data_IF_508418731355
#
_entry.id   IF_508418731355
#
_cell.length_a   1.000
_cell.length_b   1.000
_cell.length_c   1.000
_cell.angle_alpha   90.00
_cell.angle_beta   90.00
_cell.angle_gamma   90.00
#
_symmetry.space_group_name_H-M   'P 1'
#
loop_
_entity.id
_entity.type
_entity.pdbx_description
1 polymer ?
#
# COMPACT_ATOMS: atom_id res chain seq x y z
N UNK A 1 52.80 30.55 33.75
CA UNK A 1 51.97 30.51 32.62
C UNK A 1 51.05 30.01 32.52
N UNK A 2 49.75 31.06 32.08
CA UNK A 2 48.60 30.92 32.55
C UNK A 2 48.31 30.54 30.84
N UNK A 3 47.57 29.15 31.12
CA UNK A 3 47.15 29.09 29.05
C UNK A 3 45.96 29.72 29.53
N UNK A 4 45.68 30.31 28.47
CA UNK A 4 43.99 30.48 27.95
C UNK A 4 43.76 29.76 26.99
N UNK A 5 42.95 29.20 27.78
CA UNK A 5 41.88 28.79 25.92
C UNK A 5 40.59 29.32 25.35
N UNK A 6 40.66 28.80 24.33
CA UNK A 6 39.53 29.63 23.67
C UNK A 6 38.68 28.95 22.74
N UNK A 7 37.74 28.96 23.17
CA UNK A 7 36.41 28.17 22.71
C UNK A 7 35.74 28.81 21.22
N UNK A 8 36.07 28.30 20.45
CA UNK A 8 35.24 28.46 18.95
C UNK A 8 34.00 28.06 18.78
N UNK A 9 32.77 28.59 19.11
CA UNK A 9 31.38 28.26 19.18
C UNK A 9 31.36 28.54 17.42
N UNK A 10 30.86 27.39 16.66
CA UNK A 10 30.63 27.23 15.21
C UNK A 10 29.34 27.49 14.95
N UNK A 11 28.78 27.82 14.75
CA UNK A 11 26.94 27.99 15.14
C UNK A 11 26.84 27.37 13.64
N UNK A 12 26.29 26.36 13.47
CA UNK A 12 25.65 25.91 11.89
C UNK A 12 24.13 26.29 11.84
N UNK A 13 23.71 27.25 11.07
CA UNK A 13 22.48 27.63 10.33
C UNK A 13 22.19 26.78 9.39
N UNK A 14 21.51 25.83 9.77
CA UNK A 14 20.95 25.19 8.76
C UNK A 14 19.52 25.77 8.24
N UNK A 15 19.84 26.44 7.15
CA UNK A 15 18.72 26.85 5.82
C UNK A 15 17.76 25.54 6.18
N UNK A 16 16.34 25.35 7.03
CA UNK A 16 15.41 24.07 6.18
C UNK A 16 14.88 24.85 5.28
N UNK A 17 15.14 25.31 3.79
CA UNK A 17 14.14 25.42 3.10
C UNK A 17 13.18 24.40 3.01
N UNK A 18 12.15 24.80 3.44
CA UNK A 18 10.64 23.86 3.08
C UNK A 18 10.21 24.15 1.63
N UNK A 19 10.85 23.27 0.92
CA UNK A 19 10.20 22.77 0.01
C UNK A 19 8.81 22.69 -0.27
N UNK A 20 8.14 23.30 -0.77
CA UNK A 20 6.34 23.25 -0.57
C UNK A 20 6.59 22.11 -1.55
N UNK A 21 5.99 21.13 -1.55
CA UNK A 21 6.13 19.61 -2.89
C UNK A 21 5.12 20.43 -3.70
N UNK A 22 6.05 20.87 -4.91
CA UNK A 22 5.13 21.77 -6.35
C UNK A 22 4.00 20.75 -6.95
N UNK A 23 3.95 19.41 -6.54
CA UNK A 23 2.90 18.81 -7.13
C UNK A 23 1.51 18.87 -6.33
N UNK A 24 1.89 19.16 -4.63
CA UNK A 24 0.52 19.54 -4.04
C UNK A 24 -0.24 20.58 -4.18
N UNK A 25 0.36 21.81 -4.67
CA UNK A 25 0.00 23.12 -5.58
C UNK A 25 -0.74 22.14 -6.78
N UNK A 26 -0.56 21.68 -7.24
CA UNK A 26 -1.24 20.98 -8.55
C UNK A 26 -2.49 20.49 -8.63
N UNK A 27 -2.65 19.32 -6.84
CA UNK A 27 -3.43 18.61 -6.56
C UNK A 27 -4.45 19.54 -5.82
N UNK A 28 -4.17 21.06 -5.50
CA UNK A 28 -4.79 21.48 -4.86
C UNK A 28 -6.61 21.59 -5.40
N UNK A 29 -6.35 21.85 -6.26
CA UNK A 29 -8.00 21.48 -6.87
C UNK A 29 -8.74 20.61 -6.28
N UNK A 30 -8.18 18.80 -6.48
CA UNK A 30 -8.79 17.45 -6.01
C UNK A 30 -8.86 17.40 -4.16
N UNK A 31 -7.79 17.92 -4.15
CA UNK A 31 -7.83 18.44 -2.29
C UNK A 31 -9.13 19.32 -2.18
N UNK A 32 -9.65 20.13 -2.94
CA UNK A 32 -10.59 20.96 -2.30
C UNK A 32 -12.07 20.37 -2.56
N UNK A 33 -11.85 19.39 -3.54
CA UNK A 33 -13.22 18.45 -4.03
C UNK A 33 -13.33 17.65 -2.84
N UNK A 34 -12.11 17.10 -2.08
CA UNK A 34 -12.37 15.72 -1.24
C UNK A 34 -12.56 16.69 0.10
N UNK A 35 -11.83 17.66 0.11
CA UNK A 35 -12.02 18.55 1.64
C UNK A 35 -13.72 18.98 1.45
N UNK A 36 -14.60 19.19 0.39
CA UNK A 36 -15.54 19.89 0.23
C UNK A 36 -16.67 18.81 0.54
N UNK A 37 -16.20 17.52 0.37
CA UNK A 37 -17.21 16.31 0.55
C UNK A 37 -17.06 16.18 1.94
N UNK A 38 -16.42 15.77 2.51
CA UNK A 38 -16.27 15.39 4.10
C UNK A 38 -14.56 16.35 4.67
N UNK A 39 -14.93 17.61 5.54
CA UNK A 39 -13.67 18.19 5.85
C UNK A 39 -12.32 17.49 6.89
N UNK A 40 -12.81 16.29 7.51
CA UNK A 40 -11.69 15.57 7.78
C UNK A 40 -11.13 14.60 7.30
N UNK A 41 -12.52 13.73 6.78
CA UNK A 41 -11.90 12.09 6.10
C UNK A 41 -11.31 12.43 4.44
N UNK A 42 -12.21 13.69 3.84
CA UNK A 42 -11.17 14.46 2.57
C UNK A 42 -10.14 14.95 2.86
N UNK A 43 -9.36 15.97 3.58
CA UNK A 43 -7.91 16.35 4.40
C UNK A 43 -7.38 14.97 4.71
N UNK A 44 -7.95 13.88 4.92
CA UNK A 44 -6.89 12.86 5.25
C UNK A 44 -7.11 12.37 4.23
N UNK A 45 -8.00 11.91 3.16
CA UNK A 45 -8.09 11.00 2.06
C UNK A 45 -7.03 11.53 1.42
N UNK A 46 -6.71 13.22 0.73
CA UNK A 46 -6.26 13.82 -0.10
C UNK A 46 -4.77 13.75 0.36
N UNK A 47 -4.06 13.94 1.71
CA UNK A 47 -2.76 13.61 2.33
C UNK A 47 -2.31 12.26 1.93
N UNK A 48 -3.03 11.75 2.30
CA UNK A 48 -3.20 10.01 1.71
C UNK A 48 -2.74 9.45 0.40
N UNK A 49 -3.51 10.24 -0.84
CA UNK A 49 -3.16 10.27 -2.32
C UNK A 49 -1.66 10.81 -2.17
N UNK A 50 -1.48 12.33 -1.62
CA UNK A 50 -0.46 12.60 -1.91
C UNK A 50 0.94 11.65 -1.34
N UNK A 51 1.10 11.34 0.12
CA UNK A 51 1.93 10.32 0.83
C UNK A 51 2.23 9.14 -0.68
N UNK A 52 1.15 8.37 -0.56
CA UNK A 52 1.14 7.09 -1.25
C UNK A 52 1.69 6.97 -2.90
N UNK A 53 1.79 8.19 -3.74
CA UNK A 53 2.72 8.84 -4.52
C UNK A 53 3.66 8.67 -4.67
N UNK A 54 4.08 9.18 -3.27
CA UNK A 54 5.88 8.99 -3.29
C UNK A 54 6.21 8.01 -2.50
N UNK A 55 5.28 6.86 -2.37
CA UNK A 55 5.46 5.57 -1.42
C UNK A 55 5.97 5.95 0.14
N UNK A 56 5.49 7.24 0.67
CA UNK A 56 5.77 7.84 2.01
C UNK A 56 4.92 7.08 3.26
N UNK A 57 5.08 7.14 3.86
CA UNK A 57 3.97 6.77 5.19
C UNK A 57 2.67 7.80 5.09
N UNK A 58 1.14 7.49 4.93
CA UNK A 58 0.25 8.10 5.10
C UNK A 58 0.07 8.52 6.57
N UNK A 59 -0.70 9.88 6.42
CA UNK A 59 -1.10 10.73 8.32
C UNK A 59 -2.06 9.60 8.55
N UNK A 60 -1.74 9.48 9.89
CA UNK A 60 -2.40 8.89 11.25
C UNK A 60 -4.14 9.48 10.95
N UNK A 61 -4.73 8.48 11.38
CA UNK A 61 -6.21 8.84 11.02
C UNK A 61 -7.02 9.57 12.43
N UNK A 62 -7.95 10.36 11.88
CA UNK A 62 -8.97 10.84 13.27
C UNK A 62 -10.40 10.86 13.53
N UNK A 63 -10.74 9.49 12.62
CA UNK A 63 -11.59 9.00 12.76
C UNK A 63 -11.93 7.66 12.75
N UNK A 64 -13.16 6.89 13.30
CA UNK A 64 -13.21 5.77 13.60
C UNK A 64 -13.44 4.89 12.35
N UNK A 65 -13.65 4.89 11.39
CA UNK A 65 -13.68 3.84 10.30
C UNK A 65 -12.60 3.26 10.03
N UNK A 66 -11.95 1.82 9.99
CA UNK A 66 -10.86 1.27 9.76
C UNK A 66 -10.51 1.07 7.99
N UNK A 67 -11.16 1.90 7.25
CA UNK A 67 -10.71 1.88 5.89
C UNK A 67 -9.49 2.08 5.51
N UNK A 68 -8.86 1.10 4.15
CA UNK A 68 -7.81 1.97 3.83
C UNK A 68 -8.36 3.32 2.76
N UNK A 69 -7.54 3.72 2.54
CA UNK A 69 -7.33 5.00 1.50
C UNK A 69 -8.19 4.77 0.36
N UNK A 70 -8.19 3.66 -0.35
CA UNK A 70 -8.87 3.02 -1.22
C UNK A 70 -10.52 3.18 -0.97
N UNK A 71 -10.70 2.15 0.09
CA UNK A 71 -12.13 2.06 0.90
C UNK A 71 -13.01 3.67 1.33
N UNK A 72 -12.03 4.26 1.72
CA UNK A 72 -12.51 5.35 2.38
C UNK A 72 -12.73 6.69 0.79
N UNK A 73 -12.11 6.16 -0.06
CA UNK A 73 -12.66 7.00 -1.67
C UNK A 73 -13.38 5.96 -2.09
N UNK A 74 -14.08 4.87 -1.76
CA UNK A 74 -15.54 4.35 -2.53
C UNK A 74 -16.31 4.95 -1.45
N UNK A 75 -16.36 5.43 -0.14
CA UNK A 75 -17.54 6.45 0.68
C UNK A 75 -17.78 7.31 0.00
N UNK A 76 -17.07 8.32 -1.41
CA UNK A 76 -17.37 9.25 -1.68
C UNK A 76 -18.92 9.26 -2.94
N UNK A 77 -19.67 9.76 -2.50
CA UNK A 77 -21.15 9.78 -3.47
C UNK A 77 -20.16 9.42 -5.14
N UNK A 78 -21.19 8.36 -6.02
CA UNK A 78 -20.59 8.11 -7.15
C UNK A 78 -20.13 9.36 -8.15
N UNK A 79 -21.19 9.97 -8.40
CA UNK A 79 -21.64 11.02 -9.25
C UNK A 79 -20.63 11.99 -8.98
N UNK A 80 -20.18 12.65 -7.52
CA UNK A 80 -18.86 13.39 -7.04
C UNK A 80 -17.70 12.88 -7.40
N UNK A 81 -17.64 11.15 -7.14
CA UNK A 81 -16.16 10.62 -7.50
C UNK A 81 -16.07 10.64 -8.97
N UNK A 82 -17.01 10.51 -10.21
CA UNK A 82 -16.47 11.34 -10.90
C UNK A 82 -16.26 12.13 -11.97
N UNK A 83 -17.07 13.34 -11.23
CA UNK A 83 -16.58 14.65 -11.47
C UNK A 83 -15.09 14.62 -11.19
N UNK A 84 -14.55 14.49 -10.07
CA UNK A 84 -13.71 14.33 -9.30
C UNK A 84 -12.41 13.58 -10.62
N UNK A 85 -12.69 12.15 -10.87
CA UNK A 85 -11.68 11.33 -11.92
C UNK A 85 -12.01 12.22 -13.21
N UNK A 86 -12.85 12.85 -13.95
CA UNK A 86 -12.71 13.90 -15.17
C UNK A 86 -12.18 14.56 -14.98
N UNK A 87 -11.93 15.33 -13.56
CA UNK A 87 -10.55 16.31 -13.52
C UNK A 87 -9.50 16.28 -13.61
N UNK A 88 -9.18 14.97 -12.79
CA UNK A 88 -7.84 14.33 -12.69
C UNK A 88 -7.54 13.64 -14.28
N UNK A 89 -8.29 13.32 -15.29
CA UNK A 89 -7.83 13.02 -16.28
C UNK A 89 -7.46 14.11 -17.41
N UNK A 90 -8.25 14.45 -17.12
CA UNK A 90 -8.08 16.25 -18.11
C UNK A 90 -6.65 16.74 -17.54
N UNK A 91 -6.34 16.62 -16.30
CA UNK A 91 -4.97 17.32 -15.70
C UNK A 91 -3.85 16.03 -16.45
N UNK A 92 -4.01 14.87 -16.30
CA UNK A 92 -3.15 13.92 -16.55
C UNK A 92 -3.28 14.16 -18.44
N UNK A 93 -3.80 14.57 -19.02
CA UNK A 93 -4.10 15.39 -20.70
C UNK A 93 -3.56 16.15 -20.76
N UNK A 94 -3.49 17.32 -20.42
CA UNK A 94 -2.95 18.41 -20.60
C UNK A 94 -1.20 18.13 -20.51
N UNK A 95 -0.36 18.33 -21.31
CA UNK A 95 0.97 18.05 -21.80
C UNK A 95 1.88 18.98 -21.01
N UNK A 96 1.19 18.87 -19.42
CA UNK A 96 2.42 19.27 -18.66
C UNK A 96 3.16 17.59 -17.97
N UNK A 97 4.39 17.85 -18.56
CA UNK A 97 5.27 16.65 -18.33
C UNK A 97 6.09 16.51 -17.83
N UNK A 98 6.01 17.70 -16.47
CA UNK A 98 6.66 17.81 -15.10
C UNK A 98 5.93 16.75 -14.30
N UNK A 99 4.46 16.47 -14.45
CA UNK A 99 3.76 15.95 -12.93
C UNK A 99 3.04 14.47 -13.68
N UNK A 100 3.91 14.26 -14.92
CA UNK A 100 2.68 12.85 -15.48
C UNK A 100 2.92 11.74 -14.71
N UNK A 101 4.26 11.11 -14.23
CA UNK A 101 3.79 10.21 -13.15
C UNK A 101 3.02 9.89 -11.93
N UNK A 102 2.85 11.48 -11.68
CA UNK A 102 2.02 11.43 -10.27
C UNK A 102 0.61 11.73 -10.56
N UNK A 103 0.39 12.50 -11.76
CA UNK A 103 -0.75 12.64 -12.51
C UNK A 103 -1.58 10.89 -12.96
N UNK A 104 -0.66 10.45 -13.39
CA UNK A 104 -0.68 8.84 -13.59
C UNK A 104 -1.34 8.12 -12.53
N UNK A 105 -0.35 8.64 -11.22
CA UNK A 105 -1.00 7.43 -9.90
C UNK A 105 -2.33 8.03 -9.69
N UNK A 106 -2.69 9.31 -9.91
CA UNK A 106 -3.96 9.79 -9.12
C UNK A 106 -5.01 9.56 -9.94
N UNK A 107 -4.44 8.91 -11.05
CA UNK A 107 -5.62 8.82 -12.33
C UNK A 107 -6.14 7.07 -12.08
N UNK A 108 -5.10 6.44 -11.89
CA UNK A 108 -5.42 4.95 -11.41
C UNK A 108 -5.81 4.82 -10.38
N UNK A 109 -5.52 5.39 -9.56
CA UNK A 109 -6.29 5.74 -8.00
C UNK A 109 -7.59 5.77 -7.92
N UNK A 110 -8.20 6.79 -8.86
CA UNK A 110 -9.16 7.20 -9.12
C UNK A 110 -10.24 5.95 -9.88
N UNK A 111 -9.65 5.99 -11.03
CA UNK A 111 -9.77 4.73 -12.19
C UNK A 111 -10.39 3.18 -11.17
N UNK A 112 -9.44 2.65 -10.39
CA UNK A 112 -9.71 1.69 -9.68
C UNK A 112 -11.37 1.66 -8.91
N UNK A 113 -11.85 2.92 -8.35
CA UNK A 113 -12.45 3.03 -7.91
C UNK A 113 -14.16 2.11 -8.54
N UNK A 114 -14.03 2.60 -10.05
CA UNK A 114 -15.00 1.93 -11.16
C UNK A 114 -15.08 0.88 -11.20
N UNK A 115 -13.91 0.26 -10.89
CA UNK A 115 -13.52 -0.83 -11.65
C UNK A 115 -14.50 -2.28 -10.56
N UNK A 116 -15.17 -3.71 -10.79
CA UNK A 116 -15.55 -4.97 -10.16
C UNK A 116 -14.16 -6.13 -10.19
N UNK A 117 -13.81 -6.13 -9.18
CA UNK A 117 -13.00 -6.86 -8.69
C UNK A 117 -13.36 -8.16 -9.55
N UNK A 118 -12.09 -9.31 -10.21
CA UNK A 118 -12.09 -10.40 -10.57
C UNK A 118 -11.28 -11.00 -9.57
N UNK A 119 -11.90 -12.18 -9.17
CA UNK A 119 -10.91 -13.46 -8.52
C UNK A 119 -10.46 -14.25 -8.46
N UNK A 120 -8.79 -14.19 -8.45
CA UNK A 120 -8.42 -15.32 -8.42
C UNK A 120 -7.49 -16.08 -6.81
N UNK A 121 -7.38 -17.10 -6.90
CA UNK A 121 -7.39 -18.20 -5.73
C UNK A 121 -6.06 -19.10 -5.89
N UNK A 122 -5.41 -19.14 -4.49
CA UNK A 122 -4.61 -20.62 -4.34
C UNK A 122 -4.81 -21.18 -3.08
N UNK A 123 -5.35 -22.63 -3.27
CA UNK A 123 -6.13 -23.78 -2.25
C UNK A 123 -5.53 -25.07 -2.40
N UNK A 124 -5.50 -25.43 -0.82
CA UNK A 124 -4.96 -27.16 -0.92
C UNK A 124 -3.34 -27.15 -1.27
N UNK A 125 -3.23 -28.10 -2.08
CA UNK A 125 -1.41 -28.26 -2.75
C UNK A 125 -1.69 -28.15 -4.27
N UNK A 126 -1.37 -27.53 -4.09
CA UNK A 126 -1.84 -25.60 -4.78
C UNK A 126 -2.49 -26.17 -6.22
N UNK A 127 -3.78 -25.88 -5.36
CA UNK A 127 -4.95 -25.76 -7.06
C UNK A 127 -4.88 -24.11 -6.97
N UNK A 128 -5.12 -23.91 -7.84
CA UNK A 128 -5.05 -22.27 -8.55
C UNK A 128 -5.68 -22.02 -9.64
N UNK A 129 -6.69 -21.17 -9.30
CA UNK A 129 -7.87 -20.32 -10.00
C UNK A 129 -7.37 -19.14 -10.67
N UNK A 130 -7.02 -18.78 -11.97
CA UNK A 130 -6.86 -17.61 -12.27
C UNK A 130 -8.10 -16.46 -12.13
N UNK A 131 -7.57 -15.09 -12.18
CA UNK A 131 -8.69 -13.79 -12.67
C UNK A 131 -9.68 -14.29 -13.59
N UNK A 132 -9.18 -15.22 -15.09
CA UNK A 132 -9.81 -15.30 -15.88
C UNK A 132 -11.13 -16.05 -15.56
N UNK A 133 -10.70 -17.24 -15.01
CA UNK A 133 -11.57 -18.47 -14.04
C UNK A 133 -10.56 -19.50 -14.47
N UNK A 134 -9.47 -19.25 -15.23
CA UNK A 134 -8.67 -20.76 -15.50
C UNK A 134 -8.36 -21.70 -14.40
N UNK A 135 -8.31 -23.13 -14.40
CA UNK A 135 -7.89 -23.74 -13.49
C UNK A 135 -6.64 -24.69 -13.57
N UNK A 136 -5.96 -24.61 -13.22
CA UNK A 136 -4.58 -25.30 -12.73
C UNK A 136 -3.82 -26.01 -11.57
N UNK A 137 -3.52 -26.83 -11.55
CA UNK A 137 -2.79 -27.72 -10.55
C UNK A 137 -1.10 -27.75 -10.20
N UNK A 138 -0.25 -27.06 -9.87
CA UNK A 138 0.64 -26.97 -9.83
C UNK A 138 1.69 -27.58 -8.68
N UNK A 139 2.04 -28.50 -9.16
CA UNK A 139 2.71 -29.40 -8.10
C UNK A 139 4.10 -29.35 -7.52
N UNK A 140 4.83 -28.46 -8.10
CA UNK A 140 6.31 -27.89 -7.99
C UNK A 140 6.98 -27.24 -6.52
N UNK A 141 7.96 -26.97 -6.16
CA UNK A 141 9.22 -26.86 -5.09
C UNK A 141 9.38 -25.79 -5.23
N UNK A 142 9.58 -24.47 -4.91
CA UNK A 142 10.25 -23.36 -5.35
C UNK A 142 9.38 -22.20 -4.75
N UNK A 143 10.03 -20.79 -5.03
CA UNK A 143 9.10 -19.85 -4.46
C UNK A 143 8.88 -18.38 -5.87
N UNK A 144 7.45 -18.13 -6.20
CA UNK A 144 6.63 -18.37 -7.35
C UNK A 144 5.99 -16.59 -6.85
N UNK A 145 6.10 -15.94 -7.89
CA UNK A 145 5.10 -14.79 -7.93
C UNK A 145 3.98 -14.98 -8.56
N UNK A 146 2.98 -15.01 -7.29
CA UNK A 146 1.13 -15.56 -8.08
C UNK A 146 0.56 -14.49 -8.56
N UNK A 147 0.88 -13.16 -8.06
CA UNK A 147 -0.25 -11.59 -9.02
C UNK A 147 1.20 -10.93 -8.47
N UNK A 148 1.36 -9.93 -9.46
CA UNK A 148 2.50 -9.03 -9.33
C UNK A 148 1.75 -7.41 -10.49
N UNK A 149 1.66 -6.22 -10.18
CA UNK A 149 1.75 -5.06 -11.03
C UNK A 149 2.37 -3.95 -11.25
N UNK A 150 2.71 -4.45 -12.68
CA UNK A 150 3.99 -2.77 -13.29
C UNK A 150 3.57 -1.91 -12.63
N UNK A 151 2.35 -1.40 -12.62
CA UNK A 151 2.09 -0.13 -12.51
C UNK A 151 2.04 0.71 -11.49
N UNK A 152 1.85 -0.20 -10.19
CA UNK A 152 1.54 0.25 -8.70
C UNK A 152 2.32 -0.89 -7.80
N UNK A 153 2.57 -0.75 -6.47
CA UNK A 153 3.65 -1.54 -5.55
C UNK A 153 2.06 -2.22 -5.38
N UNK A 154 2.11 -3.52 -6.04
CA UNK A 154 1.71 -4.68 -5.52
C UNK A 154 2.43 -5.78 -6.37
N UNK A 155 2.53 -6.92 -5.28
CA UNK A 155 2.82 -7.96 -5.78
C UNK A 155 2.60 -9.18 -4.39
N UNK A 156 2.60 -10.34 -4.76
CA UNK A 156 1.73 -11.26 -4.04
C UNK A 156 3.17 -12.85 -4.60
N UNK A 157 4.08 -13.04 -3.88
CA UNK A 157 4.85 -14.24 -3.48
C UNK A 157 4.15 -15.34 -2.76
N UNK A 158 4.76 -16.63 -3.18
CA UNK A 158 4.19 -17.92 -2.10
C UNK A 158 5.47 -18.50 -2.29
N UNK A 159 5.84 -19.21 -1.57
CA UNK A 159 6.81 -20.54 -1.22
C UNK A 159 5.65 -21.67 -1.04
N UNK A 160 6.24 -22.62 -1.84
CA UNK A 160 5.77 -23.98 -2.36
C UNK A 160 6.97 -24.88 -1.80
N UNK A 161 6.79 -26.27 -0.69
CA UNK A 161 7.31 -27.40 -0.45
C UNK A 161 6.86 -28.19 -0.47
N UNK A 162 7.84 -29.63 -0.08
CA UNK A 162 7.71 -30.63 -0.89
C UNK A 162 6.82 -31.11 0.97
N UNK A 163 5.24 -31.74 0.76
CA UNK A 163 4.52 -32.44 1.93
C UNK A 163 5.57 -34.16 1.43
N UNK A 164 5.26 -34.47 0.42
CA UNK A 164 6.09 -35.63 -0.06
C UNK A 164 6.10 -35.50 -1.67
N UNK A 165 6.69 -36.79 -2.00
CA UNK A 165 7.21 -37.06 -3.38
C UNK A 165 6.11 -36.74 -4.46
N UNK A 166 5.17 -36.90 -4.08
CA UNK A 166 3.99 -36.30 -5.18
C UNK A 166 3.17 -34.97 -5.19
N UNK A 167 3.33 -34.05 -4.09
CA UNK A 167 2.83 -32.86 -3.89
C UNK A 167 3.40 -32.20 -2.99
N UNK A 168 3.20 -30.64 -3.35
CA UNK A 168 3.43 -29.87 -2.57
C UNK A 168 2.61 -28.97 -1.92
N UNK A 169 2.95 -27.75 -1.05
CA UNK A 169 2.12 -27.14 -0.03
C UNK A 169 2.52 -25.72 0.32
N UNK A 170 1.79 -24.48 0.35
CA UNK A 170 1.85 -23.29 0.70
C UNK A 170 2.60 -23.07 1.76
N UNK A 171 4.10 -23.20 2.06
CA UNK A 171 4.40 -22.67 3.09
C UNK A 171 4.83 -21.38 3.69
N UNK A 172 4.82 -20.42 2.57
CA UNK A 172 4.82 -18.75 2.84
C UNK A 172 4.41 -18.27 1.74
N UNK A 173 3.85 -16.96 2.31
CA UNK A 173 3.11 -15.60 1.34
C UNK A 173 3.84 -14.88 1.61
N UNK A 174 4.44 -14.05 0.88
CA UNK A 174 5.44 -12.41 1.13
C UNK A 174 4.42 -11.45 0.19
N UNK A 175 4.18 -10.58 0.76
CA UNK A 175 3.44 -9.50 -0.47
C UNK A 175 4.05 -7.94 0.11
N UNK A 176 3.75 -7.51 -1.17
CA UNK A 176 4.03 -5.95 -1.60
C UNK A 176 2.87 -5.04 -1.25
N UNK A 177 2.12 -4.43 -0.27
CA UNK A 177 0.99 -3.77 0.03
C UNK A 177 1.59 -2.60 0.13
N UNK A 178 1.15 -1.55 -1.17
CA UNK A 178 1.42 -0.47 -0.97
C UNK A 178 2.94 0.21 -1.08
N UNK A 179 4.01 -0.10 -0.85
CA UNK A 179 5.47 -0.46 -0.37
C UNK A 179 5.45 -0.87 1.45
N UNK A 180 4.77 -1.21 1.84
CA UNK A 180 4.83 -2.66 2.95
C UNK A 180 5.21 -3.79 2.50
N UNK A 181 6.30 -4.31 3.13
CA UNK A 181 6.73 -5.96 2.74
C UNK A 181 5.87 -6.52 3.80
N UNK A 182 5.01 -7.40 3.47
CA UNK A 182 4.62 -8.29 4.85
C UNK A 182 5.09 -10.10 4.78
N UNK A 183 5.18 -10.63 5.14
CA UNK A 183 5.53 -11.83 4.76
C UNK A 183 4.49 -13.12 6.10
N UNK A 184 4.16 -14.17 5.78
CA UNK A 184 3.91 -15.48 6.53
C UNK A 184 4.89 -15.96 6.21
N UNK A 185 5.06 -17.07 7.58
CA UNK A 185 5.80 -18.21 7.44
C UNK A 185 4.90 -19.13 8.26
N UNK A 186 4.90 -20.52 7.70
CA UNK A 186 4.20 -21.55 8.79
C UNK A 186 5.53 -22.15 9.93
N UNK A 187 6.05 -23.37 9.77
CA UNK A 187 6.83 -23.91 10.75
C UNK A 187 8.34 -23.37 10.31
N UNK A 188 8.48 -23.32 8.83
CA UNK A 188 9.74 -22.94 8.49
C UNK A 188 9.80 -21.56 8.42
N UNK A 189 10.95 -21.04 8.86
CA UNK A 189 11.19 -19.32 8.26
C UNK A 189 13.11 -19.62 7.80
N UNK A 190 12.84 -17.95 7.25
CA UNK A 190 14.41 -17.78 6.57
C UNK A 190 15.28 -17.39 7.76
N UNK A 191 14.71 -17.17 9.18
CA UNK A 191 15.32 -16.63 9.94
C UNK A 191 15.45 -17.48 11.27
N UNK A 192 15.82 -16.80 12.54
CA UNK A 192 15.63 -16.82 13.84
C UNK A 192 14.55 -16.45 14.57
N UNK A 193 13.60 -15.91 13.92
CA UNK A 193 12.70 -14.95 14.73
C UNK A 193 11.57 -15.82 14.41
N UNK A 194 10.85 -16.12 16.24
CA UNK A 194 10.08 -16.77 16.66
C UNK A 194 8.62 -16.14 15.79
N UNK A 195 8.27 -15.18 15.83
CA UNK A 195 6.57 -15.19 15.23
C UNK A 195 6.65 -15.49 13.46
N UNK A 196 5.39 -15.77 13.46
CA UNK A 196 5.09 -16.07 11.95
C UNK A 196 4.75 -14.86 11.26
N UNK A 197 4.67 -13.70 11.05
CA UNK A 197 4.47 -12.83 10.44
C UNK A 197 5.48 -11.52 10.62
N UNK A 198 5.71 -10.98 9.44
CA UNK A 198 6.80 -9.95 9.46
C UNK A 198 5.66 -8.47 8.56
N UNK A 199 6.70 -7.69 9.23
CA UNK A 199 6.21 -6.04 8.77
C UNK A 199 7.99 -5.81 8.46
N UNK A 200 8.14 -5.17 7.17
CA UNK A 200 9.03 -4.48 6.80
C UNK A 200 10.52 -6.13 6.80
N UNK A 201 10.29 -7.15 7.53
CA UNK A 201 11.60 -7.86 7.69
C UNK A 201 11.51 -8.03 9.80
N UNK A 202 10.84 -7.23 10.13
CA UNK A 202 11.04 -7.33 11.71
C UNK A 202 9.39 -8.06 12.06
N UNK A 203 9.74 -9.20 12.73
CA UNK A 203 8.88 -10.48 13.84
C UNK A 203 8.20 -9.47 14.23
N UNK A 204 6.89 -9.61 14.11
CA UNK A 204 5.77 -8.87 15.29
C UNK A 204 4.95 -9.79 15.45
N UNK A 205 4.18 -9.42 16.44
CA UNK A 205 2.39 -9.78 17.03
C UNK A 205 1.59 -8.59 16.47
N UNK A 206 0.63 -9.42 16.14
CA UNK A 206 -0.19 -8.49 15.30
C UNK A 206 -1.35 -9.15 16.46
N UNK A 207 -2.07 -7.13 16.89
CA UNK A 207 -2.98 -7.02 17.93
C UNK A 207 -4.31 -6.47 17.39
N UNK A 208 -5.51 -6.47 18.28
CA UNK A 208 -6.36 -5.79 18.14
C UNK A 208 -7.23 -6.60 16.53
N UNK A 209 -8.40 -5.64 16.61
CA UNK A 209 -9.05 -6.60 14.62
C UNK A 209 -8.49 -6.06 13.95
N UNK A 210 -7.88 -4.77 13.81
CA UNK A 210 -7.52 -4.18 12.90
C UNK A 210 -5.74 -3.89 13.01
N UNK A 211 -4.80 -4.11 12.11
CA UNK A 211 -3.65 -3.56 11.98
C UNK A 211 -3.49 -2.06 10.87
N UNK A 212 -3.35 -1.09 10.99
CA UNK A 212 -3.04 0.17 9.73
C UNK A 212 -1.51 -0.18 10.08
N UNK A 213 -1.43 -0.57 8.59
CA UNK A 213 0.25 -0.64 7.70
C UNK A 213 0.21 0.71 7.36
N UNK A 214 2.00 1.13 7.39
CA UNK A 214 2.85 2.73 7.16
C UNK A 214 2.34 3.01 6.13
N UNK A 215 2.24 2.53 4.95
CA UNK A 215 1.81 2.32 3.62
C UNK A 215 0.33 2.84 2.91
N UNK A 216 -0.55 2.72 4.66
CA UNK A 216 -2.04 2.74 4.39
C UNK A 216 -2.43 1.25 3.92
N UNK A 217 -2.52 0.18 3.56
CA UNK A 217 -3.06 -0.81 3.76
C UNK A 217 -3.20 -1.27 5.16
N UNK A 218 -4.12 -2.86 5.18
CA UNK A 218 -4.99 -2.82 6.07
C UNK A 218 -4.65 -3.97 6.66
N UNK A 219 -4.62 -5.25 7.93
CA UNK A 219 -4.28 -6.42 8.12
C UNK A 219 -5.70 -6.51 9.12
N UNK A 220 -6.65 -7.39 8.88
CA UNK A 220 -7.41 -7.81 9.58
C UNK A 220 -7.75 -9.11 9.61
N UNK A 221 -7.92 -9.46 11.43
CA UNK A 221 -8.02 -11.15 11.64
C UNK A 221 -9.64 -11.16 12.10
N UNK A 222 -10.06 -12.53 10.95
CA UNK A 222 -11.34 -13.01 11.29
C UNK A 222 -11.17 -14.28 11.54
N UNK A 223 -11.76 -14.75 12.85
CA UNK A 223 -11.92 -16.10 13.02
C UNK A 223 -10.53 -16.80 13.18
N UNK A 224 -9.52 -17.14 11.96
CA UNK A 224 -8.27 -17.76 11.63
C UNK A 224 -7.86 -17.18 10.22
N UNK A 225 -8.50 -16.23 9.52
CA UNK A 225 -8.25 -16.16 8.26
C UNK A 225 -7.42 -14.41 8.56
N UNK A 226 -6.53 -14.32 7.96
CA UNK A 226 -5.81 -12.82 8.02
C UNK A 226 -6.27 -12.42 6.78
N UNK A 227 -7.12 -10.77 6.60
CA UNK A 227 -7.78 -10.31 5.41
C UNK A 227 -6.51 -9.51 5.24
N UNK A 228 -5.72 -9.27 4.03
CA UNK A 228 -5.11 -7.67 3.55
C UNK A 228 -5.98 -7.09 2.62
N UNK A 229 -6.10 -6.01 2.77
CA UNK A 229 -6.37 -4.78 1.82
C UNK A 229 -5.73 -3.78 1.73
N UNK A 230 -5.32 -3.68 0.19
CA UNK A 230 -4.13 -3.03 -0.47
C UNK A 230 -4.80 -1.13 -0.40
N UNK A 231 -3.97 -0.34 0.07
CA UNK A 231 -4.08 1.11 0.11
C UNK A 231 -4.65 1.89 -1.57
N UNK A 232 -4.51 1.01 -2.62
CA UNK A 232 -4.84 1.06 -3.80
C UNK A 232 -6.13 0.46 -4.36
N UNK A 233 -7.04 -0.44 -3.76
CA UNK A 233 -7.87 -1.08 -4.12
C UNK A 233 -7.29 -2.74 -4.98
#
# INVERSE_FOLDING_TARGET
>A
MKRITLFFYLTFLSNVVFSQDVFSSAFSEIKNDLVSWDPIRGEWLATSILAMKDNAIIPDRTFPEEYTPYEMLTMIPLQKRKEIAEKVERKQSTQNTQFSREWNFVNLFFNHSFCEPSIGRSYGDPHLNSFDNASYSFQTVGEFVLSKSKAIPFEVQVRQMPQDQSFSLNNAVAMNVGGDRLSFYTDEKPDNQKQAFRLNGDGMQLSGRTYFLPKGGTIRLEGRNYIISWPTG
#
